data_IF_012615784929
#
_entry.id   IF_012615784929
#
_cell.length_a   1.000
_cell.length_b   1.000
_cell.length_c   1.000
_cell.angle_alpha   90.00
_cell.angle_beta   90.00
_cell.angle_gamma   90.00
#
_symmetry.space_group_name_H-M   'P 1'
#
loop_
_entity.id
_entity.type
_entity.pdbx_description
1 polymer ?
#
# COMPACT_ATOMS: atom_id res chain seq x y z
N UNK A 1 -11.85 0.75 34.02
CA UNK A 1 -11.73 1.72 32.74
C UNK A 1 -13.05 1.04 32.37
N UNK A 2 -14.27 2.04 32.27
CA UNK A 2 -15.65 2.28 31.54
C UNK A 2 -15.98 2.01 30.35
N UNK A 3 -15.27 0.36 30.31
CA UNK A 3 -15.21 0.41 28.26
C UNK A 3 -16.14 -0.72 28.81
N UNK A 4 -17.58 -0.29 28.30
CA UNK A 4 -18.41 -1.51 27.73
C UNK A 4 -17.72 -2.87 26.82
N UNK A 5 -17.79 -4.26 27.50
CA UNK A 5 -17.33 -5.32 27.29
C UNK A 5 -17.94 -5.32 25.90
N UNK A 6 -19.40 -4.95 25.66
CA UNK A 6 -20.05 -4.99 24.64
C UNK A 6 -20.19 -3.82 23.48
N UNK A 7 -19.04 -2.83 23.52
CA UNK A 7 -18.85 -1.94 22.00
C UNK A 7 -17.29 -2.54 21.59
N UNK A 8 -16.27 -3.44 22.04
CA UNK A 8 -15.13 -3.68 21.35
C UNK A 8 -15.84 -4.29 20.54
N UNK A 9 -14.87 -4.11 19.32
CA UNK A 9 -15.15 -4.83 17.77
C UNK A 9 -14.42 -5.96 18.47
N UNK A 10 -15.34 -7.07 17.71
CA UNK A 10 -14.82 -8.69 17.64
C UNK A 10 -13.68 -8.44 17.25
N UNK A 11 -12.57 -9.13 18.10
CA UNK A 11 -10.86 -9.24 17.23
C UNK A 11 -11.16 -9.94 16.02
N UNK A 12 -12.17 -10.92 15.31
CA UNK A 12 -12.14 -12.00 14.24
C UNK A 12 -12.58 -10.87 13.14
N UNK A 13 -13.69 -10.34 13.30
CA UNK A 13 -14.29 -9.46 12.63
C UNK A 13 -13.08 -8.37 12.02
N UNK A 14 -11.87 -7.36 12.97
CA UNK A 14 -10.91 -6.55 12.88
C UNK A 14 -10.14 -7.12 12.02
N UNK A 15 -9.60 -9.04 12.14
CA UNK A 15 -8.65 -9.33 11.51
C UNK A 15 -8.66 -9.72 10.16
N UNK A 16 -10.16 -10.17 9.75
CA UNK A 16 -10.92 -10.54 8.15
C UNK A 16 -10.70 -9.02 7.56
N UNK A 17 -11.61 -7.76 8.13
CA UNK A 17 -11.59 -6.72 7.71
C UNK A 17 -10.44 -5.94 7.42
N UNK A 18 -9.46 -6.43 8.02
CA UNK A 18 -7.95 -5.82 7.80
C UNK A 18 -7.11 -6.69 6.57
N UNK A 19 -7.28 -8.16 6.88
CA UNK A 19 -6.84 -8.76 5.89
C UNK A 19 -7.42 -8.50 4.23
N UNK A 20 -8.89 -8.32 3.86
CA UNK A 20 -9.55 -8.22 2.91
C UNK A 20 -8.78 -6.67 2.30
N UNK A 21 -9.03 -5.99 3.34
CA UNK A 21 -8.61 -4.58 2.63
C UNK A 21 -7.52 -4.31 2.58
N UNK A 22 -6.25 -5.35 3.24
CA UNK A 22 -5.44 -5.12 2.39
C UNK A 22 -4.47 -5.69 1.22
N UNK A 23 -5.42 -7.25 1.12
CA UNK A 23 -5.24 -7.99 0.05
C UNK A 23 -5.62 -7.36 -0.96
N UNK A 24 -7.26 -6.82 -1.37
CA UNK A 24 -8.00 -5.68 -2.17
C UNK A 24 -6.47 -4.90 -2.77
N UNK A 25 -6.58 -3.74 -1.79
CA UNK A 25 -4.98 -3.23 -1.78
C UNK A 25 -4.27 -3.02 -2.29
N UNK A 26 -3.47 -4.58 -1.63
CA UNK A 26 -1.87 -5.08 -2.53
C UNK A 26 -2.11 -5.59 -4.06
N UNK A 27 -3.49 -6.28 -4.37
CA UNK A 27 -3.89 -6.49 -5.68
C UNK A 27 -3.64 -6.05 -6.68
N UNK A 28 -3.98 -4.44 -6.58
CA UNK A 28 -3.68 -3.13 -7.50
C UNK A 28 -2.65 -2.96 -8.42
N UNK A 29 -1.38 -2.91 -7.07
CA UNK A 29 -0.23 -3.06 -8.30
C UNK A 29 0.56 -4.32 -8.41
N UNK A 30 -0.03 -5.15 -8.31
CA UNK A 30 0.26 -6.69 -8.68
C UNK A 30 -0.30 -6.87 -10.50
N UNK A 31 -1.86 -6.40 -10.72
CA UNK A 31 -2.05 -6.42 -12.01
C UNK A 31 -1.10 -6.75 -12.96
N UNK A 32 -0.19 -5.74 -13.02
CA UNK A 32 0.54 -5.89 -14.50
C UNK A 32 1.33 -7.06 -14.36
N UNK A 33 1.95 -7.51 -13.33
CA UNK A 33 2.63 -9.18 -13.28
C UNK A 33 1.79 -10.04 -13.90
N UNK A 34 0.33 -10.06 -14.21
CA UNK A 34 -0.61 -11.10 -14.66
C UNK A 34 -0.44 -11.52 -16.42
N UNK A 35 -0.73 -10.15 -16.50
CA UNK A 35 -0.47 -10.23 -18.07
C UNK A 35 0.28 -9.66 -18.63
N UNK A 36 1.91 -9.04 -18.31
CA UNK A 36 3.29 -8.76 -18.64
C UNK A 36 4.21 -9.14 -18.04
N UNK A 37 5.74 -8.68 -18.38
CA UNK A 37 6.36 -9.60 -18.22
C UNK A 37 7.35 -8.43 -17.80
N UNK A 38 8.91 -8.61 -17.26
CA UNK A 38 10.16 -8.01 -17.47
C UNK A 38 9.55 -6.43 -17.35
N UNK A 39 10.66 -5.50 -17.93
CA UNK A 39 10.56 -3.76 -17.36
C UNK A 39 8.80 -3.61 -17.29
N UNK A 40 8.04 -4.23 -18.33
CA UNK A 40 6.59 -3.37 -18.71
C UNK A 40 5.91 -4.13 -17.31
N UNK A 41 5.91 -5.00 -16.86
CA UNK A 41 5.12 -5.20 -15.95
C UNK A 41 6.01 -4.28 -14.25
N UNK A 42 7.17 -4.31 -14.73
CA UNK A 42 7.50 -3.36 -13.18
C UNK A 42 7.34 -2.51 -13.39
N UNK A 43 7.59 -1.51 -14.45
CA UNK A 43 7.10 -0.08 -14.54
C UNK A 43 5.19 0.03 -14.16
N UNK A 44 4.45 -1.12 -15.10
CA UNK A 44 3.09 -0.74 -15.02
C UNK A 44 2.92 -0.92 -13.40
N UNK A 45 3.52 -1.80 -12.22
CA UNK A 45 3.05 -2.50 -11.10
C UNK A 45 3.97 -0.97 -10.48
N UNK A 46 4.57 -0.04 -11.17
CA UNK A 46 5.10 1.04 -10.05
C UNK A 46 4.41 2.28 -10.78
N UNK A 47 3.79 2.55 -11.45
CA UNK A 47 2.99 3.81 -11.69
C UNK A 47 1.20 2.93 -11.00
N UNK A 48 0.92 1.98 -10.92
CA UNK A 48 -0.52 1.62 -10.34
C UNK A 48 0.08 1.65 -8.85
N UNK A 49 0.53 0.69 -8.11
CA UNK A 49 1.59 1.38 -6.61
C UNK A 49 1.40 3.44 -6.08
N UNK A 50 2.21 3.70 -7.24
CA UNK A 50 2.04 5.29 -6.55
C UNK A 50 0.48 5.52 -6.83
N UNK A 51 -0.23 5.44 -7.62
CA UNK A 51 -1.46 5.73 -8.00
C UNK A 51 -2.23 5.75 -7.09
N UNK A 52 -2.17 4.03 -5.94
CA UNK A 52 -2.58 3.50 -4.85
C UNK A 52 -2.29 4.49 -3.45
N UNK A 53 -1.17 4.40 -3.70
CA UNK A 53 -0.68 5.47 -2.28
C UNK A 53 -1.55 6.57 -2.32
N UNK A 54 -1.03 7.30 -3.39
CA UNK A 54 -1.84 8.64 -3.50
C UNK A 54 -3.20 9.11 -2.95
N UNK A 55 -4.00 8.17 -3.31
CA UNK A 55 -5.43 7.45 -3.53
C UNK A 55 -5.39 7.28 -2.02
N UNK A 56 -4.81 6.40 -1.17
CA UNK A 56 -4.92 6.09 -0.03
C UNK A 56 -5.02 7.29 1.00
N UNK A 57 -3.53 7.91 0.87
CA UNK A 57 -2.90 9.05 1.81
C UNK A 57 -4.07 9.99 1.76
N UNK A 58 -4.83 10.36 0.39
CA UNK A 58 -5.92 11.18 0.35
C UNK A 58 -7.10 10.87 1.24
N UNK A 59 -7.66 9.42 0.76
CA UNK A 59 -8.93 8.91 1.56
C UNK A 59 -8.77 9.27 2.81
N UNK A 60 -7.91 8.61 3.70
CA UNK A 60 -7.68 8.89 5.13
C UNK A 60 -7.77 9.79 5.27
N UNK A 61 -6.69 11.15 4.56
CA UNK A 61 -6.99 12.27 5.05
C UNK A 61 -8.42 12.92 5.33
N UNK A 62 -9.50 12.68 4.39
CA UNK A 62 -10.48 13.04 4.14
C UNK A 62 -11.47 12.64 5.23
N UNK A 63 -10.96 11.70 6.08
CA UNK A 63 -11.56 11.06 7.38
C UNK A 63 -10.78 11.94 8.47
N UNK A 64 -9.72 12.29 8.15
CA UNK A 64 -9.07 12.55 8.96
C UNK A 64 -8.71 14.19 9.08
N UNK A 65 -9.63 14.88 8.53
CA UNK A 65 -9.64 16.42 8.55
C UNK A 65 -7.88 16.81 7.71
N UNK A 66 -7.14 16.59 7.86
CA UNK A 66 -5.96 16.63 7.03
C UNK A 66 -5.61 17.32 5.64
N UNK A 67 -4.58 17.65 5.05
CA UNK A 67 -4.43 18.16 3.84
C UNK A 67 -4.12 17.01 2.94
N UNK A 68 -5.36 16.93 1.96
CA UNK A 68 -5.61 15.77 1.17
C UNK A 68 -3.90 15.29 0.46
N UNK A 69 -3.50 16.57 -0.10
CA UNK A 69 -2.37 16.45 -1.35
C UNK A 69 -1.44 16.29 -0.16
N UNK A 70 -1.40 16.72 1.14
CA UNK A 70 -0.03 16.24 1.78
C UNK A 70 -0.20 14.69 2.63
N UNK A 71 -1.34 14.33 2.49
CA UNK A 71 -0.90 12.84 3.18
C UNK A 71 -0.90 12.12 2.04
N UNK A 72 -1.73 12.38 0.36
CA UNK A 72 -1.31 11.36 -0.10
C UNK A 72 0.35 11.46 -0.62
N UNK A 73 0.85 12.69 -0.55
CA UNK A 73 2.66 12.93 -1.03
C UNK A 73 3.38 12.17 0.00
N UNK A 74 2.85 12.38 1.07
CA UNK A 74 3.52 11.84 2.26
C UNK A 74 3.58 10.04 2.12
N UNK A 75 2.65 9.81 2.03
CA UNK A 75 2.20 8.16 1.54
C UNK A 75 2.83 7.51 0.56
N UNK A 76 3.15 8.48 -0.64
CA UNK A 76 3.33 7.97 -1.84
C UNK A 76 5.34 8.59 -1.46
N UNK A 77 5.70 8.59 -0.58
CA UNK A 77 7.13 9.02 -0.40
C UNK A 77 7.78 8.20 0.41
N UNK A 78 6.83 7.87 1.53
CA UNK A 78 7.15 6.41 2.36
C UNK A 78 7.30 5.53 1.44
N UNK A 79 6.44 5.34 0.29
CA UNK A 79 5.75 3.99 -0.41
C UNK A 79 7.56 4.02 -1.46
N UNK A 80 7.79 5.27 -1.92
CA UNK A 80 8.86 5.39 -2.93
C UNK A 80 10.06 4.90 -2.17
N UNK A 81 10.63 5.73 -1.06
CA UNK A 81 11.74 5.13 0.45
C UNK A 81 11.30 3.49 0.27
N UNK A 82 10.08 3.17 0.99
CA UNK A 82 10.13 1.53 0.92
C UNK A 82 10.48 0.43 0.02
N UNK A 83 9.99 0.93 -1.53
CA UNK A 83 10.59 -0.06 -2.61
C UNK A 83 11.77 0.57 -3.25
N UNK A 84 12.28 1.29 -3.30
CA UNK A 84 13.57 2.08 -3.24
C UNK A 84 14.87 0.83 -2.35
N UNK A 85 14.15 0.79 -1.14
CA UNK A 85 15.02 0.13 -0.08
C UNK A 85 15.07 -1.04 -0.58
N UNK A 86 13.98 -1.84 -0.53
CA UNK A 86 13.98 -3.52 -1.25
C UNK A 86 14.63 -3.36 -2.47
N UNK A 87 14.97 -2.74 -3.34
CA UNK A 87 15.47 -3.16 -4.74
C UNK A 87 16.91 -2.76 -4.19
N UNK A 88 17.71 -1.61 -3.68
CA UNK A 88 18.50 -1.89 -3.52
C UNK A 88 19.37 -3.00 -2.53
N UNK A 89 18.38 -3.54 -1.62
CA UNK A 89 18.70 -4.81 -0.65
C UNK A 89 18.70 -5.93 -1.72
N UNK A 90 17.65 -6.20 -2.96
CA UNK A 90 17.82 -7.15 -3.63
C UNK A 90 18.78 -6.81 -4.52
N UNK A 91 19.67 -5.73 -5.00
CA UNK A 91 20.44 -5.77 -5.71
C UNK A 91 21.74 -6.13 -5.48
N UNK A 92 22.40 -5.77 -3.68
CA UNK A 92 23.04 -5.71 -3.04
C UNK A 92 23.28 -7.39 -2.84
N UNK A 93 22.41 -8.41 -2.96
CA UNK A 93 22.39 -9.67 -2.84
C UNK A 93 22.37 -10.31 -4.93
N UNK A 94 22.25 -9.82 -5.84
CA UNK A 94 22.86 -10.10 -6.51
C UNK A 94 21.15 -10.81 -7.71
N UNK A 95 19.82 -10.17 -6.81
CA UNK A 95 18.23 -11.09 -6.87
C UNK A 95 17.80 -9.88 -7.93
N UNK A 96 18.21 -9.17 -7.99
CA UNK A 96 17.69 -8.11 -8.87
C UNK A 96 17.45 -8.50 -10.22
N UNK A 97 16.39 -8.14 -10.89
CA UNK A 97 16.23 -8.09 -11.98
C UNK A 97 16.61 -7.17 -12.68
N UNK A 98 17.69 -7.21 -13.86
CA UNK A 98 18.40 -6.65 -14.86
C UNK A 98 17.69 -5.89 -16.15
#
# INVERSE_FOLDING_TARGET
LGLEPSGLASPWRAAVASFLAFSLGAAIPLLPFGFASGSAAMFGGAVLASISLLLMGALVAMFSGRGILASGLRMLLIGLGAAGTTWLIGRALGVAIS
#
